data_IF_200706670388
#
_entry.id   IF_200706670388
#
_cell.length_a   1.000
_cell.length_b   1.000
_cell.length_c   1.000
_cell.angle_alpha   90.00
_cell.angle_beta   90.00
_cell.angle_gamma   90.00
#
_symmetry.space_group_name_H-M   'P 1'
#
loop_
_entity.id
_entity.type
_entity.pdbx_description
1 polymer ?
#
# COMPACT_ATOMS: atom_id res chain seq x y z
N UNK A 1 -19.78 44.18 3.11
CA UNK A 1 -18.24 44.77 3.35
C UNK A 1 -18.26 43.44 3.26
N UNK A 2 -17.05 42.53 1.91
CA UNK A 2 -17.22 41.21 2.48
C UNK A 2 -15.68 40.71 3.44
N UNK A 3 -15.60 39.84 4.06
CA UNK A 3 -14.12 39.68 5.09
C UNK A 3 -13.62 38.61 4.04
N UNK A 4 -12.43 38.61 3.76
CA UNK A 4 -11.63 37.70 3.27
C UNK A 4 -11.66 36.45 4.14
N UNK A 5 -10.97 35.08 2.67
CA UNK A 5 -10.78 34.39 3.30
C UNK A 5 -9.15 34.32 3.86
N UNK A 6 -8.41 33.85 4.44
CA UNK A 6 -7.41 34.03 5.03
C UNK A 6 -6.53 32.63 4.29
N UNK A 7 -5.70 32.69 3.54
CA UNK A 7 -5.05 31.25 3.16
C UNK A 7 -4.22 30.45 4.38
N UNK A 8 -5.05 29.38 4.77
CA UNK A 8 -3.85 28.87 5.62
C UNK A 8 -3.57 27.58 4.69
N UNK A 9 -1.63 27.41 5.01
CA UNK A 9 -0.65 26.73 4.64
C UNK A 9 -0.90 25.18 5.03
N UNK A 10 0.20 24.14 4.54
CA UNK A 10 -0.29 22.90 4.87
C UNK A 10 0.46 22.32 6.00
N UNK A 11 -0.26 21.65 6.98
CA UNK A 11 -0.13 21.37 8.11
C UNK A 11 -0.88 20.83 9.15
N UNK A 12 -1.94 19.66 8.93
CA UNK A 12 -2.29 18.92 10.06
C UNK A 12 -3.29 18.19 8.80
N UNK A 13 -2.74 16.57 9.16
CA UNK A 13 -3.62 15.65 8.94
C UNK A 13 -2.86 14.81 10.13
N UNK A 14 -3.75 13.74 10.42
CA UNK A 14 -3.18 12.89 12.07
C UNK A 14 -4.18 12.36 12.74
N UNK A 15 -5.10 12.01 12.64
CA UNK A 15 -6.18 11.37 13.89
C UNK A 15 -6.63 10.22 13.17
N UNK A 16 -5.71 9.15 13.55
CA UNK A 16 -6.71 7.37 13.18
C UNK A 16 -7.56 7.15 13.93
N UNK A 17 -8.70 7.31 13.41
CA UNK A 17 -9.71 6.59 13.60
C UNK A 17 -9.98 5.23 13.03
N UNK A 18 -9.86 4.04 13.30
CA UNK A 18 -10.05 3.27 12.20
C UNK A 18 -11.14 3.71 10.78
N UNK A 19 -10.45 3.15 10.16
CA UNK A 19 -11.37 3.39 8.63
C UNK A 19 -12.25 2.11 8.36
N UNK A 20 -13.25 2.08 8.90
CA UNK A 20 -14.27 1.14 7.89
C UNK A 20 -15.43 1.80 7.65
N UNK A 21 -14.65 1.12 5.95
CA UNK A 21 -15.17 1.45 4.74
C UNK A 21 -17.17 0.77 4.64
N UNK A 22 -17.71 1.73 4.26
CA UNK A 22 -19.13 1.23 4.48
C UNK A 22 -19.38 1.07 2.51
N UNK A 23 -19.05 -0.54 2.07
CA UNK A 23 -19.23 -0.57 0.89
C UNK A 23 -20.96 -0.95 0.72
N UNK A 24 -21.93 -0.13 0.81
CA UNK A 24 -23.34 -0.24 0.51
C UNK A 24 -23.63 -0.20 -0.87
N UNK A 25 -22.81 -0.08 -1.79
CA UNK A 25 -23.23 0.12 -3.13
C UNK A 25 -22.93 -1.22 -3.79
N UNK A 26 -22.49 -2.50 -3.60
CA UNK A 26 -22.48 -3.36 -4.37
C UNK A 26 -24.20 -4.36 -4.42
N UNK A 27 -24.69 -4.26 -5.52
CA UNK A 27 -26.09 -4.73 -5.83
C UNK A 27 -26.23 -6.31 -5.56
N UNK A 28 -27.73 -6.31 -5.60
CA UNK A 28 -28.11 -7.92 -4.58
C UNK A 28 -27.47 -9.20 -5.90
N UNK A 29 -27.02 -10.08 -5.05
CA UNK A 29 -27.62 -11.59 -5.17
C UNK A 29 -26.48 -12.18 -5.55
N UNK A 30 -25.60 -12.76 -4.64
CA UNK A 30 -24.72 -13.73 -4.87
C UNK A 30 -24.39 -14.96 -4.07
N UNK A 31 -24.57 -16.47 -5.06
CA UNK A 31 -24.60 -17.81 -4.11
C UNK A 31 -23.25 -17.67 -3.28
N UNK A 32 -23.03 -17.42 -1.85
CA UNK A 32 -21.87 -18.35 -0.97
C UNK A 32 -20.79 -16.65 -1.22
N UNK A 33 -21.11 -15.71 -0.47
CA UNK A 33 -20.30 -14.91 -0.66
C UNK A 33 -18.50 -15.17 -0.19
N UNK A 34 -17.49 -15.21 -1.20
CA UNK A 34 -16.48 -15.46 -1.35
C UNK A 34 -16.03 -14.02 -0.32
N UNK A 35 -14.55 -14.43 0.60
CA UNK A 35 -14.34 -13.37 1.36
C UNK A 35 -13.07 -12.10 0.56
N UNK A 36 -13.67 -11.44 0.91
CA UNK A 36 -12.68 -9.71 0.12
C UNK A 36 -11.50 -9.54 1.21
N UNK A 37 -10.21 -9.38 0.15
CA UNK A 37 -9.16 -8.73 0.58
C UNK A 37 -9.15 -7.24 -0.55
N UNK A 38 -9.13 -6.65 -0.18
CA UNK A 38 -9.52 -4.70 -0.17
C UNK A 38 -8.20 -4.45 0.13
N UNK A 39 -7.51 -4.06 -1.05
CA UNK A 39 -5.84 -3.35 -0.65
C UNK A 39 -5.78 -1.99 -1.27
N UNK A 40 -5.43 -0.86 -0.25
CA UNK A 40 -4.86 0.47 -0.39
C UNK A 40 -3.65 0.93 -1.11
N UNK A 41 -3.54 1.11 -2.69
CA UNK A 41 -2.22 1.51 -2.82
C UNK A 41 -2.17 3.15 -2.59
N UNK A 42 -1.18 3.78 -2.32
CA UNK A 42 -1.23 5.11 -1.60
C UNK A 42 -0.24 6.45 -2.87
N UNK A 43 -0.90 7.09 -3.55
CA UNK A 43 -0.16 7.95 -4.65
C UNK A 43 1.21 8.61 -4.15
N UNK A 44 1.65 9.01 -2.77
CA UNK A 44 2.43 9.67 -2.20
C UNK A 44 3.35 8.49 -1.73
N UNK A 45 3.26 7.40 -2.11
CA UNK A 45 4.40 6.56 -1.88
C UNK A 45 5.39 6.53 -2.98
N UNK A 46 5.12 6.91 -3.78
CA UNK A 46 6.39 7.25 -5.14
C UNK A 46 7.33 8.14 -4.77
N UNK A 47 7.29 8.85 -3.04
CA UNK A 47 8.29 10.17 -2.59
C UNK A 47 9.23 9.27 -1.48
N UNK A 48 8.94 8.11 -1.27
CA UNK A 48 9.91 7.94 -0.41
C UNK A 48 11.53 7.22 -1.46
N UNK A 49 12.11 7.40 -0.25
CA UNK A 49 13.42 6.72 -0.58
C UNK A 49 13.57 5.56 -1.13
N UNK A 50 14.26 5.45 -2.28
CA UNK A 50 14.95 4.02 -2.91
C UNK A 50 13.89 2.99 -2.79
N UNK A 51 14.77 1.66 -1.66
CA UNK A 51 13.85 0.99 -0.78
C UNK A 51 13.01 0.90 -0.94
N UNK A 52 11.97 1.71 -0.08
CA UNK A 52 10.82 2.09 0.33
C UNK A 52 9.74 2.76 -0.75
N UNK A 53 10.33 2.96 -2.11
CA UNK A 53 9.53 3.44 -3.33
C UNK A 53 9.04 2.54 -3.65
N UNK A 54 7.46 3.18 -3.76
CA UNK A 54 6.53 2.10 -4.16
C UNK A 54 5.45 2.82 -5.27
N UNK A 55 5.59 1.94 -6.52
CA UNK A 55 4.89 2.84 -7.54
C UNK A 55 3.71 1.25 -7.93
N UNK A 56 2.91 1.96 -9.29
CA UNK A 56 1.94 1.07 -9.72
C UNK A 56 2.59 -0.53 -9.94
N UNK A 57 3.35 -0.44 -11.08
CA UNK A 57 4.53 -1.85 -11.06
C UNK A 57 5.02 -2.48 -10.26
N UNK A 58 5.20 -1.97 -8.78
CA UNK A 58 5.31 -3.11 -7.85
C UNK A 58 4.27 -4.13 -7.26
N UNK A 59 2.86 -3.62 -7.56
CA UNK A 59 1.64 -4.15 -6.95
C UNK A 59 1.63 -5.71 -7.91
N UNK A 60 1.41 -6.37 -6.60
CA UNK A 60 1.19 -7.53 -7.31
C UNK A 60 0.03 -8.01 -7.98
N UNK A 61 -0.68 -8.06 -8.97
CA UNK A 61 -1.90 -8.15 -9.39
C UNK A 61 -2.93 -9.33 -8.95
N UNK A 62 -2.39 -10.65 -8.20
CA UNK A 62 -2.82 -11.79 -7.41
C UNK A 62 -3.29 -11.29 -6.09
N UNK A 63 -2.62 -10.82 -5.27
CA UNK A 63 -2.40 -10.72 -4.22
C UNK A 63 -3.41 -10.53 -3.65
N UNK A 64 -4.48 -8.94 -4.38
CA UNK A 64 -5.50 -8.73 -3.21
C UNK A 64 -7.09 -8.78 -4.40
N UNK A 65 -8.11 -8.95 -4.11
CA UNK A 65 -9.25 -9.30 -4.69
C UNK A 65 -9.81 -7.91 -5.06
N UNK A 66 -9.17 -6.64 -4.64
CA UNK A 66 -9.71 -5.30 -4.99
C UNK A 66 -8.56 -4.49 -4.28
N UNK A 67 -8.12 -3.80 -5.65
CA UNK A 67 -7.50 -2.46 -5.34
C UNK A 67 -7.71 -1.14 -5.46
N UNK A 68 -7.41 -0.69 -4.20
CA UNK A 68 -8.22 0.79 -4.02
C UNK A 68 -7.25 1.82 -4.64
N UNK A 69 -7.16 2.78 -5.14
CA UNK A 69 -6.23 4.02 -5.15
C UNK A 69 -6.17 5.18 -4.36
N UNK A 70 -5.46 5.26 -3.37
CA UNK A 70 -5.62 6.63 -2.70
C UNK A 70 -4.99 7.45 -2.71
N UNK A 71 -5.24 8.90 -3.59
CA UNK A 71 -6.71 9.18 -3.37
C UNK A 71 -6.46 10.14 -4.04
N UNK A 72 -7.91 10.38 -5.27
CA UNK A 72 -8.61 11.22 -6.15
C UNK A 72 -9.05 12.46 -5.15
N UNK A 73 -8.88 13.72 -5.79
CA UNK A 73 -9.06 14.78 -5.09
C UNK A 73 -10.82 15.30 -6.11
N UNK A 74 -11.12 16.33 -4.91
CA UNK A 74 -12.29 16.99 -5.72
C UNK A 74 -11.96 18.09 -6.08
N UNK A 75 -12.61 19.22 -7.33
CA UNK A 75 -12.75 20.19 -7.12
C UNK A 75 -13.53 20.74 -7.86
N UNK A 76 -14.72 21.81 -7.85
CA UNK A 76 -15.88 22.42 -8.16
C UNK A 76 -17.01 21.18 -7.84
N UNK A 77 -16.70 20.28 -6.99
CA UNK A 77 -17.77 19.01 -7.00
C UNK A 77 -17.63 17.80 -7.96
N UNK A 78 -16.58 17.83 -9.41
CA UNK A 78 -16.00 16.96 -10.02
C UNK A 78 -14.63 16.49 -9.26
N UNK A 79 -14.21 15.11 -9.86
CA UNK A 79 -13.24 14.66 -9.47
C UNK A 79 -12.17 15.13 -10.14
N UNK A 80 -10.84 15.35 -9.64
CA UNK A 80 -9.69 15.29 -9.83
C UNK A 80 -8.31 14.84 -9.57
N UNK A 81 -7.15 15.11 -10.45
CA UNK A 81 -6.28 14.73 -9.13
C UNK A 81 -5.84 15.17 -8.00
N UNK A 82 -4.90 14.49 -7.29
CA UNK A 82 -4.32 14.97 -6.41
C UNK A 82 -2.53 15.36 -6.52
N UNK A 83 -1.96 14.34 -7.43
CA UNK A 83 -0.74 14.11 -7.82
C UNK A 83 -0.77 14.75 -9.07
N UNK A 84 0.70 15.21 -9.56
CA UNK A 84 0.71 15.68 -10.93
C UNK A 84 0.94 14.57 -11.94
N UNK A 85 1.49 13.55 -11.42
CA UNK A 85 1.43 12.16 -12.57
C UNK A 85 0.12 11.15 -11.99
N UNK A 86 -0.68 11.43 -11.55
CA UNK A 86 -1.81 10.58 -11.58
C UNK A 86 -2.26 10.00 -12.34
N UNK A 87 -2.43 10.28 -13.61
CA UNK A 87 -3.28 9.92 -14.78
C UNK A 87 -1.86 8.93 -15.78
N UNK A 88 -0.73 9.13 -15.53
CA UNK A 88 -0.01 7.84 -15.58
C UNK A 88 -0.10 6.64 -15.04
N UNK A 89 -0.13 7.07 -13.72
CA UNK A 89 -0.42 5.97 -12.13
C UNK A 89 -1.43 5.50 -12.53
N UNK A 90 -2.96 6.08 -12.71
CA UNK A 90 -4.01 5.12 -13.12
C UNK A 90 -3.70 4.48 -14.29
N UNK A 91 -3.28 4.38 -15.21
CA UNK A 91 -2.75 4.27 -16.60
C UNK A 91 -2.14 2.64 -16.04
N UNK A 92 -1.17 3.00 -15.03
CA UNK A 92 -0.33 1.66 -15.24
C UNK A 92 -0.95 0.51 -13.97
N UNK A 93 -2.15 1.34 -12.92
CA UNK A 93 -2.40 0.45 -12.04
C UNK A 93 -3.89 -0.19 -12.73
N UNK A 94 -4.48 0.60 -13.34
CA UNK A 94 -5.47 -0.16 -14.23
C UNK A 94 -5.08 -1.00 -15.10
N UNK A 95 -4.19 -0.94 -15.69
CA UNK A 95 -3.32 -2.04 -16.67
C UNK A 95 -2.87 -3.25 -15.84
N UNK A 96 -2.90 -3.65 -14.61
CA UNK A 96 -2.82 -4.70 -13.92
C UNK A 96 -4.26 -5.44 -13.53
N UNK A 97 -5.09 -5.25 -14.30
CA UNK A 97 -6.59 -5.80 -14.72
C UNK A 97 -6.11 -7.14 -16.20
N UNK A 98 -5.32 -6.40 -17.00
CA UNK A 98 -4.80 -7.15 -18.05
C UNK A 98 -3.80 -8.27 -18.06
N UNK A 99 -3.11 -7.68 -16.93
CA UNK A 99 -2.13 -9.26 -16.44
C UNK A 99 -2.57 -10.02 -15.90
N UNK A 100 -4.30 -9.95 -15.18
CA UNK A 100 -5.20 -10.91 -14.28
C UNK A 100 -5.87 -11.68 -15.13
N UNK A 101 -6.21 -11.40 -16.42
CA UNK A 101 -7.40 -11.83 -17.29
C UNK A 101 -6.68 -13.04 -18.54
N UNK A 102 -5.27 -12.97 -18.67
CA UNK A 102 -4.68 -13.68 -19.43
C UNK A 102 -4.84 -15.16 -18.87
N UNK A 103 -5.00 -15.42 -17.59
CA UNK A 103 -3.85 -16.62 -16.73
C UNK A 103 -5.29 -17.33 -16.49
N UNK A 104 -6.90 -16.92 -16.07
CA UNK A 104 -7.72 -17.70 -15.12
C UNK A 104 -9.31 -17.56 -15.49
N UNK A 105 -10.42 -18.43 -16.09
CA UNK A 105 -11.28 -18.96 -16.27
C UNK A 105 -12.70 -18.62 -15.30
N UNK A 106 -11.50 -18.71 -13.75
CA UNK A 106 -12.48 -19.16 -12.26
C UNK A 106 -12.11 -17.31 -11.91
N UNK A 107 -11.84 -16.47 -12.19
CA UNK A 107 -11.73 -15.52 -11.64
C UNK A 107 -12.42 -14.38 -11.95
N UNK A 108 -13.70 -14.36 -12.24
CA UNK A 108 -14.69 -13.70 -13.03
C UNK A 108 -15.43 -13.10 -11.86
N UNK A 109 -15.48 -13.16 -10.56
CA UNK A 109 -15.94 -12.37 -9.63
C UNK A 109 -15.22 -10.99 -9.07
N UNK A 110 -13.65 -10.33 -9.93
CA UNK A 110 -12.73 -10.50 -8.73
C UNK A 110 -11.72 -9.42 -9.47
N UNK A 111 -12.02 -8.04 -9.82
CA UNK A 111 -11.00 -7.36 -10.68
C UNK A 111 -11.53 -6.12 -10.29
N UNK A 112 -12.25 -5.52 -9.53
CA UNK A 112 -12.33 -3.77 -9.59
C UNK A 112 -11.36 -2.99 -9.13
N UNK A 113 -10.34 -1.86 -9.69
CA UNK A 113 -10.05 -0.89 -9.34
C UNK A 113 -10.69 -0.14 -8.64
N UNK A 114 -10.56 0.63 -7.74
CA UNK A 114 -11.88 1.85 -7.15
C UNK A 114 -10.22 3.01 -7.11
N UNK A 115 -11.17 4.17 -7.14
CA UNK A 115 -10.41 4.92 -6.54
C UNK A 115 -10.94 5.55 -5.28
N UNK A 116 -10.11 6.30 -4.22
CA UNK A 116 -11.04 6.83 -2.96
C UNK A 116 -10.86 8.24 -3.45
N UNK A 117 -12.04 8.92 -2.79
CA UNK A 117 -12.23 10.07 -2.46
C UNK A 117 -12.21 10.31 -1.87
N UNK A 118 -10.42 11.55 -1.44
CA UNK A 118 -10.69 12.52 0.15
C UNK A 118 -11.94 13.29 -0.03
N UNK A 119 -13.35 13.07 0.91
CA UNK A 119 -14.26 14.26 1.31
C UNK A 119 -13.60 15.08 2.50
N UNK A 120 -12.74 15.67 1.95
CA UNK A 120 -13.41 17.12 2.40
C UNK A 120 -14.47 17.45 3.47
N UNK A 121 -14.48 18.45 4.62
CA UNK A 121 -15.60 18.60 5.29
C UNK A 121 -16.77 19.46 4.62
N UNK A 122 -17.56 18.46 3.46
CA UNK A 122 -18.44 19.58 2.67
C UNK A 122 -19.77 19.14 3.84
N UNK A 123 -20.37 20.17 4.76
CA UNK A 123 -21.93 20.40 4.99
C UNK A 123 -22.98 20.19 3.85
N UNK A 124 -22.90 19.11 3.42
CA UNK A 124 -24.12 18.88 2.62
C UNK A 124 -25.31 18.62 3.25
N UNK A 125 -26.52 19.86 3.19
CA UNK A 125 -27.56 19.47 3.60
C UNK A 125 -27.78 18.45 3.01
N UNK A 126 -28.99 18.01 3.84
CA UNK A 126 -29.59 15.91 3.27
C UNK A 126 -30.89 16.08 2.70
N UNK A 127 -30.46 17.38 1.18
CA UNK A 127 -31.36 17.28 0.05
C UNK A 127 -30.96 17.68 -1.24
N UNK A 128 -29.68 17.43 -1.49
CA UNK A 128 -28.56 17.31 -2.59
C UNK A 128 -27.96 16.40 -3.05
N UNK A 129 -28.45 14.70 -3.16
CA UNK A 129 -27.61 14.31 -4.32
C UNK A 129 -27.55 14.67 -5.65
N UNK A 130 -27.13 15.14 -6.19
CA UNK A 130 -26.58 15.66 -7.36
C UNK A 130 -25.91 14.55 -7.88
N UNK A 131 -25.84 13.60 -9.00
CA UNK A 131 -24.64 12.91 -9.79
C UNK A 131 -23.62 13.48 -9.66
N UNK A 132 -22.45 12.94 -8.88
CA UNK A 132 -20.93 13.30 -9.31
C UNK A 132 -20.97 13.18 -11.07
N UNK A 133 -20.63 14.31 -11.57
CA UNK A 133 -20.53 14.38 -13.28
C UNK A 133 -18.83 14.28 -12.86
N UNK A 134 -18.29 12.75 -14.18
CA UNK A 134 -17.10 12.94 -14.60
C UNK A 134 -16.96 13.75 -15.41
N UNK A 135 -15.37 14.49 -15.20
CA UNK A 135 -15.08 15.67 -16.09
C UNK A 135 -15.11 14.12 -17.63
N UNK A 136 -15.31 14.98 -18.25
CA UNK A 136 -15.33 14.18 -19.84
C UNK A 136 -14.18 14.33 -20.24
N UNK A 137 -12.83 14.96 -19.97
CA UNK A 137 -11.47 14.77 -20.22
C UNK A 137 -10.54 14.16 -19.47
N UNK A 138 -10.93 13.46 -18.22
CA UNK A 138 -10.44 12.77 -17.80
C UNK A 138 -10.45 11.57 -18.07
N UNK A 139 -9.09 10.19 -18.09
CA UNK A 139 -9.39 9.45 -18.39
C UNK A 139 -9.44 8.19 -17.10
N UNK A 140 -10.36 9.10 -16.31
CA UNK A 140 -11.06 7.90 -15.00
C UNK A 140 -11.95 7.25 -15.36
N UNK A 141 -12.52 7.15 -17.01
CA UNK A 141 -13.75 6.67 -17.30
C UNK A 141 -13.38 4.76 -17.40
N UNK A 142 -11.65 4.63 -16.76
CA UNK A 142 -11.37 3.42 -16.58
C UNK A 142 -11.60 2.84 -15.17
N UNK A 143 -11.89 3.62 -14.34
CA UNK A 143 -12.25 3.48 -12.70
C UNK A 143 -13.56 2.46 -12.60
N UNK A 144 -13.36 1.57 -11.99
CA UNK A 144 -14.54 0.22 -11.96
C UNK A 144 -15.91 0.95 -11.00
N UNK A 145 -14.87 1.34 -10.13
CA UNK A 145 -16.47 2.18 -8.76
C UNK A 145 -15.57 2.92 -7.84
N UNK A 146 -16.64 3.85 -7.50
CA UNK A 146 -15.64 5.09 -6.38
C UNK A 146 -15.64 4.54 -5.04
N UNK A 147 -14.89 4.51 -4.24
CA UNK A 147 -15.43 4.56 -2.73
C UNK A 147 -14.95 5.77 -2.18
N UNK A 148 -16.03 5.78 -1.18
CA UNK A 148 -16.27 7.66 -0.18
C UNK A 148 -15.40 7.09 0.80
N UNK A 149 -13.91 7.68 0.81
CA UNK A 149 -13.51 7.72 2.21
C UNK A 149 -13.61 9.44 2.84
N UNK A 150 -14.77 9.55 3.45
CA UNK A 150 -15.35 10.67 4.28
C UNK A 150 -14.72 10.63 5.93
N UNK A 151 -13.68 11.30 5.82
CA UNK A 151 -13.45 11.46 7.75
C UNK A 151 -14.60 12.25 8.37
N UNK A 152 -15.16 12.04 9.65
CA UNK A 152 -16.30 12.10 10.13
C UNK A 152 -15.57 13.41 11.01
N UNK A 153 -16.49 14.43 10.82
CA UNK A 153 -16.60 15.71 11.47
C UNK A 153 -15.53 15.88 13.08
N UNK A 154 -15.12 16.02 13.58
CA UNK A 154 -14.51 15.94 15.05
C UNK A 154 -15.75 16.67 15.59
N UNK A 155 -16.90 16.16 16.33
CA UNK A 155 -17.84 16.90 17.35
C UNK A 155 -17.47 16.92 18.72
N UNK A 156 -16.06 16.91 18.81
CA UNK A 156 -15.41 17.14 20.29
C UNK A 156 -14.84 18.53 20.41
N UNK A 157 -14.72 19.30 21.61
CA UNK A 157 -14.42 20.96 21.45
C UNK A 157 -12.93 20.04 21.73
N UNK A 158 -11.83 20.94 21.25
CA UNK A 158 -10.15 21.04 20.96
C UNK A 158 -9.99 20.50 22.74
N UNK A 159 -10.50 20.40 23.20
CA UNK A 159 -9.93 20.16 25.06
C UNK A 159 -9.39 18.50 25.04
N UNK A 160 -10.04 18.11 24.44
CA UNK A 160 -9.64 16.48 24.40
C UNK A 160 -8.49 15.95 23.49
N UNK A 161 -8.00 16.80 22.71
CA UNK A 161 -7.10 16.69 21.99
C UNK A 161 -5.86 16.57 22.36
N UNK A 162 -5.15 17.07 23.45
CA UNK A 162 -4.33 17.42 24.24
C UNK A 162 -4.39 16.40 25.24
N UNK A 163 -5.27 15.81 25.58
CA UNK A 163 -5.24 14.76 26.75
C UNK A 163 -4.81 13.23 25.95
N UNK A 164 -4.98 13.04 24.74
CA UNK A 164 -4.93 11.86 23.89
C UNK A 164 -3.79 11.17 24.15
N UNK A 165 -2.44 12.65 24.50
CA UNK A 165 -1.26 11.38 24.51
C UNK A 165 -0.15 11.12 25.72
N UNK A 166 -1.13 11.26 26.92
CA UNK A 166 -0.24 11.27 28.73
C UNK A 166 -0.50 9.74 28.51
N UNK A 167 -1.18 8.78 27.95
CA UNK A 167 -1.25 7.01 27.97
C UNK A 167 -1.13 6.42 26.99
N UNK A 168 -0.03 5.54 26.54
CA UNK A 168 -0.20 4.58 25.81
C UNK A 168 -1.28 3.78 25.40
N UNK A 169 -1.81 4.17 24.34
CA UNK A 169 -2.72 3.38 23.56
C UNK A 169 -2.37 2.79 21.99
N UNK A 170 -2.68 1.05 22.33
CA UNK A 170 -2.29 1.06 21.06
C UNK A 170 -3.50 1.00 20.28
N UNK A 171 -3.27 1.33 19.62
CA UNK A 171 -4.19 2.21 18.34
C UNK A 171 -4.83 0.66 17.19
N UNK A 172 -4.29 -0.21 17.53
CA UNK A 172 -4.36 -1.62 16.60
C UNK A 172 -4.34 -2.80 17.35
N UNK A 173 -5.14 -2.70 18.25
CA UNK A 173 -5.74 -3.99 19.84
C UNK A 173 -6.96 -3.93 19.08
N UNK A 174 -7.11 -5.73 19.54
CA UNK A 174 -7.93 -6.47 19.16
C UNK A 174 -9.40 -6.59 19.69
N UNK A 175 -8.99 -6.09 21.28
CA UNK A 175 -10.26 -5.08 22.01
C UNK A 175 -11.19 -3.67 21.11
N UNK A 176 -10.22 -2.58 20.93
CA UNK A 176 -11.36 -1.66 19.84
C UNK A 176 -11.39 -2.30 18.70
N UNK A 177 -11.01 -3.03 18.00
CA UNK A 177 -11.12 -3.46 17.12
C UNK A 177 -12.65 -4.19 17.01
N UNK A 178 -13.06 -5.21 17.91
CA UNK A 178 -14.21 -5.94 18.09
C UNK A 178 -15.11 -4.88 18.62
N UNK A 179 -15.10 -4.09 19.47
CA UNK A 179 -15.97 -3.05 19.90
C UNK A 179 -16.65 -2.06 18.82
N UNK A 180 -15.41 -1.89 17.83
CA UNK A 180 -16.06 -1.39 16.40
C UNK A 180 -17.01 -1.82 15.76
N UNK A 181 -16.53 -3.41 15.58
CA UNK A 181 -17.34 -4.19 14.53
C UNK A 181 -18.73 -4.23 15.31
N UNK A 182 -18.36 -5.13 16.38
CA UNK A 182 -20.05 -5.14 17.60
C UNK A 182 -20.75 -3.64 17.23
N UNK A 183 -20.31 -2.54 17.30
CA UNK A 183 -21.29 -1.27 16.94
C UNK A 183 -21.93 -1.26 15.61
N UNK A 184 -21.14 -1.49 14.69
CA UNK A 184 -21.63 -1.48 12.70
C UNK A 184 -22.47 -2.72 13.02
N UNK A 185 -22.53 -3.95 13.45
CA UNK A 185 -23.60 -4.99 13.61
C UNK A 185 -24.57 -4.61 14.14
N UNK A 186 -24.74 -4.07 15.43
CA UNK A 186 -25.33 -3.70 16.22
C UNK A 186 -26.28 -2.43 15.80
N UNK A 187 -25.53 -1.25 14.52
CA UNK A 187 -26.50 -0.75 13.97
C UNK A 187 -27.00 -0.98 12.73
N UNK A 188 -27.11 -2.90 12.39
CA UNK A 188 -27.86 -3.49 11.02
C UNK A 188 -26.83 -3.14 10.06
N UNK A 189 -25.24 -2.91 10.35
CA UNK A 189 -24.27 -3.47 8.68
C UNK A 189 -24.53 -4.73 8.88
N UNK A 190 -25.10 -5.77 7.86
CA UNK A 190 -24.42 -7.41 7.66
C UNK A 190 -23.60 -7.44 7.47
N UNK A 191 -22.78 -8.43 8.48
CA UNK A 191 -21.76 -8.95 8.61
C UNK A 191 -20.97 -9.53 7.30
N UNK A 192 -21.61 -10.12 6.31
CA UNK A 192 -20.85 -10.06 5.25
C UNK A 192 -20.21 -8.79 4.47
N UNK A 193 -20.95 -8.15 4.49
CA UNK A 193 -21.08 -6.57 4.04
C UNK A 193 -19.82 -5.52 4.58
N UNK A 194 -19.60 -6.40 6.38
CA UNK A 194 -18.27 -5.42 6.65
C UNK A 194 -16.65 -5.91 6.52
N UNK A 195 -15.77 -5.14 6.04
CA UNK A 195 -14.35 -5.74 6.02
C UNK A 195 -13.44 -5.34 6.97
N UNK A 196 -12.99 -5.91 8.03
CA UNK A 196 -12.17 -5.62 8.96
C UNK A 196 -10.97 -5.22 8.27
N UNK A 197 -10.25 -3.68 8.92
CA UNK A 197 -9.19 -2.85 8.74
C UNK A 197 -8.10 -3.92 9.24
N UNK A 198 -7.01 -3.83 8.69
CA UNK A 198 -5.53 -4.23 8.94
C UNK A 198 -4.69 -3.52 8.29
N UNK A 199 -4.10 -2.85 9.51
CA UNK A 199 -2.88 -1.81 9.18
C UNK A 199 -0.94 -2.85 9.03
N UNK A 200 -1.20 -2.21 8.01
CA UNK A 200 0.71 -2.77 7.51
C UNK A 200 2.00 -1.76 8.43
N UNK A 201 1.11 -0.96 9.45
CA UNK A 201 1.95 -0.15 10.04
C UNK A 201 1.65 0.14 11.38
N UNK A 202 2.86 0.59 12.50
CA UNK A 202 2.48 0.86 13.81
C UNK A 202 2.31 2.25 13.96
N UNK A 203 1.79 2.59 15.37
CA UNK A 203 1.76 3.69 15.79
C UNK A 203 3.00 3.73 17.14
N UNK A 204 3.67 4.88 17.14
CA UNK A 204 4.77 4.63 18.01
C UNK A 204 4.53 6.23 19.21
N UNK A 205 5.51 6.17 20.33
CA UNK A 205 5.21 7.09 20.95
C UNK A 205 7.02 6.84 21.58
N UNK A 206 7.10 8.58 22.00
CA UNK A 206 8.22 8.74 23.23
C UNK A 206 7.42 8.24 24.61
N UNK A 207 8.42 7.58 25.25
CA UNK A 207 7.78 7.28 26.68
C UNK A 207 8.07 8.26 27.50
N UNK A 208 7.66 8.80 28.92
CA UNK A 208 8.18 9.74 29.87
C UNK A 208 9.51 9.06 30.58
N UNK A 209 9.39 7.61 30.41
CA UNK A 209 10.76 7.10 31.30
C UNK A 209 11.07 5.96 30.43
N UNK A 210 11.86 5.80 30.15
CA UNK A 210 12.40 4.25 29.18
C UNK A 210 12.89 3.26 30.31
N UNK A 211 12.04 3.07 31.42
CA UNK A 211 12.10 1.96 32.77
C UNK A 211 10.81 1.82 32.52
N UNK A 212 9.95 2.41 32.05
CA UNK A 212 8.58 1.62 32.23
C UNK A 212 8.01 1.67 30.58
N UNK A 213 7.78 0.42 30.25
CA UNK A 213 7.70 0.11 28.82
C UNK A 213 6.57 -0.58 28.34
N UNK A 214 5.44 -0.61 29.29
CA UNK A 214 4.31 -1.34 29.59
C UNK A 214 3.25 -0.55 28.93
N UNK A 215 2.01 -1.38 28.43
CA UNK A 215 1.17 -0.87 27.61
C UNK A 215 0.14 -0.08 28.51
N UNK A 216 0.25 1.23 28.42
CA UNK A 216 -0.23 2.06 29.47
C UNK A 216 0.67 3.02 29.85
N UNK A 217 1.90 2.96 29.58
CA UNK A 217 3.34 3.63 30.01
C UNK A 217 2.86 5.09 29.78
N UNK A 218 3.01 6.11 30.47
CA UNK A 218 3.23 7.39 29.84
C UNK A 218 3.76 7.90 29.04
N UNK A 219 3.77 8.77 27.83
CA UNK A 219 4.22 9.29 26.74
C UNK A 219 4.27 11.00 26.96
N UNK A 220 4.95 11.11 26.26
CA UNK A 220 5.80 12.63 26.36
C UNK A 220 5.36 13.37 24.72
N UNK A 221 5.18 12.40 24.14
CA UNK A 221 4.40 12.35 22.60
C UNK A 221 4.18 11.42 21.42
N UNK A 222 4.48 11.91 20.72
CA UNK A 222 4.97 10.67 19.25
C UNK A 222 5.97 10.20 19.00
N UNK A 223 6.53 9.05 18.78
CA UNK A 223 7.48 8.61 18.15
C UNK A 223 8.29 8.93 17.74
N UNK A 224 9.54 9.07 16.87
CA UNK A 224 10.48 9.63 16.22
C UNK A 224 10.37 8.92 15.08
N UNK A 225 10.53 9.81 14.01
CA UNK A 225 9.64 9.44 12.50
C UNK A 225 10.80 8.59 12.07
N UNK A 226 10.10 7.16 11.22
CA UNK A 226 10.81 6.14 10.73
C UNK A 226 12.03 6.83 9.30
N UNK A 227 12.79 6.08 9.32
CA UNK A 227 13.64 6.55 8.02
C UNK A 227 13.45 6.29 6.49
N UNK A 228 12.12 5.84 6.61
CA UNK A 228 11.51 5.62 5.36
C UNK A 228 9.78 6.67 5.18
N UNK A 229 9.13 6.54 6.14
CA UNK A 229 7.71 7.19 6.24
C UNK A 229 7.93 8.49 6.67
N UNK A 230 8.93 9.17 7.87
CA UNK A 230 9.21 10.29 7.76
C UNK A 230 8.10 10.64 8.40
N UNK A 231 7.18 10.28 9.44
CA UNK A 231 5.86 10.77 9.72
C UNK A 231 6.60 10.47 11.38
N UNK A 232 6.52 11.41 12.13
CA UNK A 232 6.49 11.26 13.73
C UNK A 232 5.00 10.64 13.89
N UNK A 233 5.29 9.39 14.78
CA UNK A 233 4.16 8.73 15.62
C UNK A 233 3.90 7.43 14.11
N UNK A 234 4.18 7.54 13.46
CA UNK A 234 4.29 6.43 12.48
C UNK A 234 5.25 5.82 12.27
N UNK A 235 4.85 4.24 11.85
CA UNK A 235 6.32 3.23 11.44
C UNK A 235 5.49 2.19 10.13
N UNK A 236 6.58 2.37 9.33
CA UNK A 236 5.76 0.78 8.39
C UNK A 236 5.88 -0.20 9.09
N UNK A 237 5.37 -1.29 8.35
CA UNK A 237 5.79 -2.65 9.02
C UNK A 237 7.62 -3.02 8.84
N UNK A 238 7.79 -2.68 7.81
CA UNK A 238 9.08 -2.92 7.11
C UNK A 238 10.12 -1.75 8.02
N UNK A 239 9.82 -0.66 8.59
CA UNK A 239 10.52 0.12 9.70
C UNK A 239 10.82 -0.74 10.97
N UNK A 240 9.57 -1.36 11.44
CA UNK A 240 9.25 -1.77 12.99
C UNK A 240 10.36 -3.34 12.87
N UNK A 241 10.09 -4.15 11.75
CA UNK A 241 10.63 -4.85 11.77
C UNK A 241 12.34 -5.65 11.86
N UNK A 242 12.95 -4.23 10.51
CA UNK A 242 13.95 -4.08 10.67
C UNK A 242 14.49 -3.25 12.06
N UNK A 243 14.12 -3.50 13.27
CA UNK A 243 14.41 -2.37 14.14
C UNK A 243 15.39 -3.12 15.14
N UNK A 244 16.85 -2.36 14.67
CA UNK A 244 17.90 -3.62 15.21
C UNK A 244 18.11 -3.34 16.61
N UNK A 245 18.08 -4.20 17.81
CA UNK A 245 17.57 -4.22 18.86
C UNK A 245 16.98 -3.41 19.66
N UNK A 246 15.69 -3.84 19.27
CA UNK A 246 14.08 -3.27 19.74
C UNK A 246 14.40 -4.82 20.27
N UNK A 247 13.19 -4.68 21.80
CA UNK A 247 12.84 -5.50 22.61
C UNK A 247 11.84 -5.51 22.18
N UNK A 248 11.16 -7.05 21.20
CA UNK A 248 9.81 -7.20 21.44
C UNK A 248 9.00 -7.61 22.54
N UNK A 249 7.68 -7.37 22.72
CA UNK A 249 6.68 -8.16 23.76
C UNK A 249 5.14 -8.40 23.24
N UNK A 250 4.77 -9.18 23.48
CA UNK A 250 3.37 -9.48 23.09
C UNK A 250 2.44 -9.38 23.82
N UNK A 251 1.10 -8.44 23.70
CA UNK A 251 -0.03 -8.21 24.35
C UNK A 251 -0.85 -9.47 24.44
N UNK A 252 -0.98 -10.50 25.52
CA UNK A 252 -1.79 -11.90 25.50
C UNK A 252 -3.00 -11.92 25.37
N UNK A 253 -3.88 -10.74 26.31
CA UNK A 253 -5.08 -10.63 26.03
C UNK A 253 -5.66 -9.95 24.38
N UNK A 254 -4.81 -9.43 23.67
CA UNK A 254 -4.92 -8.52 22.46
C UNK A 254 -3.87 -8.95 21.33
N UNK A 255 -3.44 -10.35 21.23
CA UNK A 255 -2.84 -10.91 20.24
C UNK A 255 -2.07 -10.27 19.11
N UNK A 256 -1.39 -8.89 20.06
CA UNK A 256 -0.83 -8.03 18.99
C UNK A 256 0.99 -7.81 20.03
N UNK A 257 1.54 -7.59 18.80
CA UNK A 257 3.20 -7.30 19.23
C UNK A 257 2.93 -5.97 19.97
N UNK A 258 3.79 -5.20 20.71
CA UNK A 258 4.62 -3.84 20.52
C UNK A 258 6.22 -4.10 20.84
N UNK A 259 7.03 -3.04 20.10
CA UNK A 259 8.25 -3.02 20.24
C UNK A 259 8.84 -1.97 20.72
N UNK A 260 9.88 -1.93 21.92
CA UNK A 260 10.80 -0.54 22.40
C UNK A 260 12.36 -0.95 22.21
N UNK A 261 12.99 0.24 21.97
CA UNK A 261 13.80 0.82 22.62
C UNK A 261 14.99 1.92 22.84
N UNK A 262 15.00 1.92 23.84
CA UNK A 262 15.34 3.28 24.95
C UNK A 262 13.58 3.82 25.61
N UNK A 263 13.33 4.94 24.89
CA UNK A 263 12.15 5.52 25.13
C UNK A 263 11.67 5.66 23.88
N UNK A 264 11.67 5.23 22.85
CA UNK A 264 10.94 4.86 21.64
C UNK A 264 10.19 3.56 21.66
N UNK A 265 8.84 3.43 21.31
CA UNK A 265 7.87 2.62 21.92
C UNK A 265 6.99 2.78 20.64
N UNK A 266 6.44 0.81 20.17
CA UNK A 266 5.77 1.17 19.16
C UNK A 266 5.09 -0.02 19.29
N UNK A 267 3.55 0.15 19.02
CA UNK A 267 2.20 -1.01 18.55
C UNK A 267 2.27 -0.93 17.74
N UNK A 268 2.47 -2.29 16.88
CA UNK A 268 1.74 -2.93 15.23
C UNK A 268 1.18 -4.01 15.11
N UNK A 269 1.35 -4.45 14.03
CA UNK A 269 0.67 -6.24 13.91
C UNK A 269 1.81 -6.73 12.87
N UNK A 270 1.96 -8.33 13.69
CA UNK A 270 2.99 -9.00 12.55
C UNK A 270 1.93 -10.05 12.19
N UNK A 271 2.69 -11.60 11.70
CA UNK A 271 2.22 -12.58 11.33
C UNK A 271 1.58 -13.41 11.86
N UNK A 272 1.64 -13.22 13.02
CA UNK A 272 0.74 -13.56 14.15
C UNK A 272 -0.62 -13.32 15.02
N UNK A 273 -0.48 -11.82 14.77
CA UNK A 273 -1.50 -10.70 15.22
C UNK A 273 -2.72 -10.72 13.68
N UNK A 274 -1.89 -11.06 12.53
CA UNK A 274 -2.67 -10.92 11.16
C UNK A 274 -3.30 -12.08 10.95
N UNK A 275 -3.05 -13.35 11.83
CA UNK A 275 -3.79 -15.00 11.84
C UNK A 275 -4.84 -14.77 12.82
N UNK A 276 -4.60 -14.20 13.94
CA UNK A 276 -5.71 -14.02 14.91
C UNK A 276 -6.65 -13.48 14.77
N UNK A 277 -6.70 -12.06 13.69
CA UNK A 277 -7.26 -10.92 13.38
C UNK A 277 -8.31 -11.75 12.19
N UNK A 278 -7.78 -12.75 11.36
CA UNK A 278 -8.27 -13.67 10.52
C UNK A 278 -8.92 -14.57 10.89
N UNK A 279 -8.75 -15.27 12.26
CA UNK A 279 -9.84 -15.97 12.94
C UNK A 279 -10.88 -15.55 13.73
N UNK A 280 -10.58 -14.25 14.27
CA UNK A 280 -11.89 -13.44 14.64
C UNK A 280 -12.38 -13.04 13.35
N UNK A 281 -12.53 -12.40 12.79
CA UNK A 281 -13.13 -12.16 11.30
C UNK A 281 -13.93 -13.21 10.95
N UNK A 282 -13.58 -14.72 10.46
CA UNK A 282 -14.31 -15.49 10.38
C UNK A 282 -15.34 -15.99 11.41
N UNK A 283 -14.57 -16.27 12.43
CA UNK A 283 -16.03 -16.20 13.74
C UNK A 283 -17.43 -15.46 13.82
N UNK A 284 -16.78 -14.34 13.23
CA UNK A 284 -18.05 -13.04 13.02
C UNK A 284 -18.63 -12.97 11.74
N UNK A 285 -18.37 -13.98 10.94
CA UNK A 285 -19.01 -14.01 9.76
C UNK A 285 -18.35 -12.62 8.60
N UNK A 286 -17.46 -12.01 9.15
CA UNK A 286 -17.45 -10.55 8.32
C UNK A 286 -16.99 -11.27 6.69
N UNK A 287 -16.92 -10.14 5.81
CA UNK A 287 -17.12 -10.04 4.72
C UNK A 287 -15.62 -10.12 4.15
N UNK A 288 -14.64 -10.02 4.83
CA UNK A 288 -12.86 -10.25 4.58
C UNK A 288 -12.28 -8.95 5.08
N UNK A 289 -11.23 -8.62 4.90
CA UNK A 289 -10.51 -7.81 5.41
C UNK A 289 -10.06 -6.78 4.05
N UNK A 290 -9.55 -5.29 4.73
CA UNK A 290 -8.70 -4.59 4.24
C UNK A 290 -7.52 -4.24 4.29
N UNK A 291 -7.10 -3.47 3.80
CA UNK A 291 -5.26 -3.48 3.88
C UNK A 291 -4.45 -1.92 3.47
N UNK A 292 -4.36 -1.09 4.93
CA UNK A 292 -3.90 -0.14 5.12
C UNK A 292 -2.65 0.06 5.57
N UNK A 293 -1.17 -0.06 4.32
CA UNK A 293 -1.61 -0.10 3.38
C UNK A 293 -0.22 -1.04 2.43
N UNK A 294 -0.65 -1.24 1.20
CA UNK A 294 -0.08 -2.10 0.26
C UNK A 294 1.78 -1.91 0.22
N UNK A 295 2.03 -0.33 0.55
CA UNK A 295 3.07 -0.08 0.58
C UNK A 295 3.98 0.34 1.60
N UNK A 296 3.47 -0.36 2.85
CA UNK A 296 3.68 -0.40 4.31
C UNK A 296 3.86 -1.89 4.75
N UNK A 297 3.82 -2.96 3.71
CA UNK A 297 3.93 -4.33 4.22
C UNK A 297 5.40 -4.17 3.62
N UNK A 298 6.16 -5.46 3.71
CA UNK A 298 7.49 -5.49 2.99
C UNK A 298 7.31 -6.14 1.73
N UNK A 299 7.08 -5.29 0.94
CA UNK A 299 6.82 -5.37 -0.59
C UNK A 299 8.09 -6.05 -1.36
N UNK A 300 9.04 -5.47 -1.33
CA UNK A 300 10.62 -6.08 -2.11
C UNK A 300 10.89 -7.20 -0.85
N UNK A 301 10.25 -7.46 -0.13
CA UNK A 301 11.33 -8.76 0.96
C UNK A 301 12.54 -8.45 1.06
N UNK A 302 13.04 -7.06 1.41
CA UNK A 302 14.37 -6.79 1.72
C UNK A 302 14.66 -6.79 3.05
N UNK A 303 13.55 -6.37 3.57
CA UNK A 303 13.76 -5.60 4.66
C UNK A 303 13.58 -6.88 6.46
N UNK A 304 12.70 -7.52 6.10
CA UNK A 304 12.30 -8.46 7.21
C UNK A 304 12.47 -9.99 7.20
N UNK A 305 13.49 -9.94 6.02
CA UNK A 305 13.04 -11.65 5.99
C UNK A 305 12.55 -12.52 5.75
N UNK A 306 11.41 -12.67 5.53
CA UNK A 306 9.83 -12.91 5.56
C UNK A 306 9.34 -13.22 3.84
N UNK A 307 9.95 -13.03 3.01
CA UNK A 307 9.90 -12.55 1.36
C UNK A 307 8.84 -11.70 1.37
N UNK A 308 8.11 -11.58 0.24
CA UNK A 308 7.38 -10.30 -0.29
C UNK A 308 5.76 -10.72 0.05
N UNK A 309 5.71 -9.03 0.61
CA UNK A 309 4.50 -8.77 1.18
C UNK A 309 3.96 -9.78 3.02
N UNK A 310 4.88 -10.11 3.58
CA UNK A 310 4.93 -11.11 4.25
C UNK A 310 2.62 -11.16 5.27
N UNK A 311 2.86 -10.03 5.52
CA UNK A 311 1.69 -9.20 6.10
C UNK A 311 0.60 -9.75 5.55
N UNK A 312 0.39 -9.09 3.99
CA UNK A 312 -0.83 -8.89 2.79
C UNK A 312 -1.47 -10.70 2.31
N UNK A 313 0.62 -11.45 2.19
CA UNK A 313 -0.31 -13.13 1.81
C UNK A 313 -0.39 -13.47 3.08
N UNK A 314 -0.16 -13.45 4.07
CA UNK A 314 -0.75 -13.96 5.13
C UNK A 314 -2.35 -13.98 4.98
N UNK A 315 -3.06 -12.90 4.58
CA UNK A 315 -4.12 -12.56 4.94
C UNK A 315 -4.71 -13.33 3.60
N UNK A 316 -4.10 -13.45 2.41
CA UNK A 316 -4.63 -14.11 0.76
C UNK A 316 -4.92 -15.60 1.80
N UNK A 317 -3.82 -16.34 2.06
CA UNK A 317 -3.97 -17.38 2.24
C UNK A 317 -4.92 -18.06 3.55
N UNK A 318 -4.50 -17.32 4.66
CA UNK A 318 -6.17 -17.57 5.52
C UNK A 318 -7.38 -17.15 5.23
N UNK A 319 -7.61 -15.96 4.17
CA UNK A 319 -9.08 -16.40 4.04
C UNK A 319 -9.14 -17.03 3.08
N UNK A 320 -7.92 -18.22 2.78
CA UNK A 320 -8.50 -18.89 1.76
C UNK A 320 -8.93 -18.68 -0.05
N UNK A 321 -7.93 -17.33 -0.03
CA UNK A 321 -8.35 -17.14 -1.28
C UNK A 321 -7.35 -17.91 -2.36
N UNK A 322 -8.07 -18.10 -4.06
CA UNK A 322 -6.92 -18.78 -4.25
C UNK A 322 -5.35 -18.10 -4.45
N UNK A 323 -4.38 -18.35 -4.50
CA UNK A 323 -3.13 -18.51 -4.18
C UNK A 323 -2.13 -18.73 -5.60
N UNK A 324 -1.91 -18.27 -6.56
CA UNK A 324 -0.76 -19.23 -7.66
C UNK A 324 0.15 -19.51 -6.77
N UNK A 325 0.40 -20.96 -6.66
CA UNK A 325 1.73 -21.42 -6.03
C UNK A 325 2.95 -21.21 -6.71
N UNK A 326 3.56 -20.43 -5.85
CA UNK A 326 5.01 -20.08 -6.20
C UNK A 326 5.31 -21.01 -7.13
N UNK A 327 5.84 -21.31 -8.35
CA UNK A 327 6.73 -22.14 -8.65
C UNK A 327 8.32 -22.81 -7.82
N UNK A 328 8.29 -23.74 -7.95
CA UNK A 328 9.29 -24.42 -7.28
C UNK A 328 10.39 -22.98 -7.19
N UNK A 329 10.48 -22.43 -5.77
CA UNK A 329 11.71 -22.09 -5.29
C UNK A 329 12.90 -22.64 -5.93
N UNK A 330 13.71 -21.47 -6.90
CA UNK A 330 14.97 -21.90 -7.61
C UNK A 330 15.98 -21.89 -6.66
N UNK A 331 16.86 -22.69 -6.33
CA UNK A 331 17.84 -23.27 -5.49
C UNK A 331 18.58 -22.10 -4.66
N UNK A 332 18.56 -21.46 -3.91
CA UNK A 332 19.74 -20.16 -3.36
C UNK A 332 20.97 -20.52 -3.90
N UNK A 333 20.93 -19.93 -4.61
CA UNK A 333 22.63 -19.64 -5.91
C UNK A 333 23.82 -18.95 -5.28
N UNK A 334 24.19 -20.04 -4.25
CA UNK A 334 25.44 -19.62 -3.73
C UNK A 334 26.24 -18.14 -4.56
N UNK A 335 26.49 -17.40 -3.86
CA UNK A 335 27.35 -16.42 -4.83
C UNK A 335 28.86 -16.96 -5.20
N UNK A 336 28.26 -16.37 -6.88
CA UNK A 336 30.10 -16.65 -7.45
C UNK A 336 30.65 -15.69 -6.75
N UNK A 337 32.27 -15.46 -6.73
CA UNK A 337 32.80 -14.65 -6.69
C UNK A 337 33.00 -13.76 -7.68
N UNK A 338 33.10 -12.36 -7.26
CA UNK A 338 33.71 -11.30 -8.05
C UNK A 338 34.14 -11.23 -9.62
N UNK A 339 33.75 -10.61 -10.47
CA UNK A 339 34.83 -10.68 -11.72
C UNK A 339 35.76 -9.89 -11.55
N UNK A 340 36.59 -9.93 -11.75
CA UNK A 340 37.78 -8.67 -12.15
C UNK A 340 37.61 -7.84 -12.91
N UNK A 341 37.52 -7.05 -13.17
CA UNK A 341 37.80 -5.82 -14.24
C UNK A 341 38.36 -6.48 -15.69
N UNK A 342 37.64 -5.75 -16.43
CA UNK A 342 36.93 -6.38 -17.97
C UNK A 342 38.13 -5.62 -18.56
N UNK A 343 39.59 -6.16 -19.28
CA UNK A 343 40.47 -6.10 -20.15
C UNK A 343 40.03 -5.37 -21.41
N UNK A 344 40.76 -4.36 -21.91
CA UNK A 344 40.57 -3.55 -23.18
C UNK A 344 40.84 -4.23 -24.46
N UNK A 345 39.65 -3.70 -24.89
CA UNK A 345 39.65 -4.04 -27.06
C UNK A 345 38.11 -4.58 -27.38
N UNK A 346 38.28 -4.19 -28.55
CA UNK A 346 38.68 -3.19 -29.50
C UNK A 346 37.65 -1.68 -30.06
N UNK A 347 38.46 -0.91 -30.40
CA UNK A 347 37.87 0.47 -30.85
C UNK A 347 37.00 0.13 -32.34
N UNK A 348 36.78 1.38 -32.88
CA UNK A 348 35.49 1.86 -33.18
C UNK A 348 34.64 1.55 -34.70
N UNK A 349 33.53 0.43 -34.82
CA UNK A 349 33.06 1.14 -36.21
C UNK A 349 31.91 2.59 -35.85
N UNK A 350 32.09 2.88 -36.90
CA UNK A 350 30.96 4.49 -36.72
C UNK A 350 29.71 3.71 -36.89
N UNK A 351 29.13 3.98 -35.37
CA UNK A 351 27.68 3.59 -35.29
C UNK A 351 26.79 4.68 -34.40
N UNK A 352 26.33 5.25 -35.15
CA UNK A 352 25.51 6.55 -35.13
C UNK A 352 24.35 6.20 -33.74
N UNK A 353 23.53 5.07 -33.75
CA UNK A 353 22.69 4.43 -32.97
C UNK A 353 22.38 5.60 -31.81
N UNK A 354 23.36 5.79 -30.86
CA UNK A 354 22.94 5.97 -29.71
C UNK A 354 23.35 7.80 -30.07
N UNK A 355 23.40 8.45 -31.09
CA UNK A 355 23.26 9.71 -31.06
C UNK A 355 22.06 10.52 -31.55
N UNK A 356 21.84 11.61 -30.10
CA UNK A 356 20.89 11.60 -30.18
C UNK A 356 19.58 11.52 -29.25
N UNK A 357 19.41 10.18 -28.78
CA UNK A 357 19.16 9.04 -27.89
C UNK A 357 19.57 9.42 -26.60
N UNK A 358 18.56 9.43 -25.57
CA UNK A 358 18.64 9.28 -23.89
C UNK A 358 19.35 8.29 -23.61
N UNK A 359 19.99 8.33 -22.59
CA UNK A 359 20.83 7.32 -22.12
C UNK A 359 19.75 6.03 -21.22
N UNK A 360 20.16 4.70 -21.89
CA UNK A 360 19.19 3.62 -21.35
C UNK A 360 19.22 2.40 -22.87
N UNK A 361 18.82 1.67 -22.65
CA UNK A 361 18.55 0.62 -23.27
C UNK A 361 17.42 0.60 -24.23
N UNK A 362 18.08 -0.19 -25.37
CA UNK A 362 17.41 0.15 -26.51
C UNK A 362 17.58 -1.21 -27.43
N UNK A 363 16.17 -2.01 -28.15
CA UNK A 363 16.24 -2.90 -28.67
C UNK A 363 17.39 -3.11 -29.87
N UNK A 364 18.06 -4.14 -30.20
CA UNK A 364 19.23 -4.21 -31.05
C UNK A 364 18.46 -4.91 -32.98
N UNK A 365 18.09 -4.05 -33.53
CA UNK A 365 17.38 -4.61 -34.67
C UNK A 365 17.78 -5.31 -35.20
N UNK A 366 18.69 -5.71 -35.24
CA UNK A 366 19.86 -6.90 -36.29
C UNK A 366 19.99 -8.32 -35.14
N UNK A 367 19.56 -8.41 -34.33
CA UNK A 367 19.43 -9.49 -33.13
C UNK A 367 18.86 -8.77 -32.00
N UNK A 368 17.70 -10.05 -31.97
CA UNK A 368 16.75 -9.67 -31.06
C UNK A 368 17.43 -10.36 -29.51
N UNK A 369 18.27 -11.21 -29.34
CA UNK A 369 19.10 -11.51 -28.54
C UNK A 369 20.07 -11.09 -28.08
N UNK A 370 19.98 -9.77 -27.76
CA UNK A 370 21.04 -8.66 -27.84
C UNK A 370 20.64 -6.94 -27.78
N UNK A 371 21.02 -6.27 -27.40
CA UNK A 371 20.05 -4.84 -26.81
C UNK A 371 21.38 -4.19 -27.22
N UNK A 372 21.51 -2.88 -27.37
CA UNK A 372 22.06 -1.47 -27.15
C UNK A 372 21.85 -0.78 -25.90
N UNK A 373 22.94 -0.62 -24.62
CA UNK A 373 23.15 0.43 -23.50
C UNK A 373 23.84 1.78 -24.23
N UNK A 374 22.72 2.40 -24.09
CA UNK A 374 23.74 4.02 -25.05
C UNK A 374 23.62 4.60 -23.81
N UNK A 375 24.94 5.64 -23.61
CA UNK A 375 25.76 6.28 -22.62
C UNK A 375 26.48 7.34 -23.45
N UNK A 376 26.15 8.41 -22.95
CA UNK A 376 26.35 9.82 -23.07
C UNK A 376 26.85 9.75 -25.06
N UNK A 377 25.57 9.45 -25.20
CA UNK A 377 25.83 9.63 -27.19
C UNK A 377 26.29 8.30 -27.51
N UNK A 378 27.03 7.48 -26.69
CA UNK A 378 27.82 6.08 -27.32
C UNK A 378 27.22 5.16 -26.96
N UNK A 379 26.81 3.65 -28.22
CA UNK A 379 26.54 2.62 -28.76
C UNK A 379 27.58 1.31 -27.64
N UNK A 380 27.10 0.79 -26.85
CA UNK A 380 27.76 -0.53 -26.08
C UNK A 380 26.52 -2.12 -26.36
N UNK A 381 26.96 -2.65 -27.43
CA UNK A 381 25.86 -3.73 -27.34
C UNK A 381 26.35 -4.74 -26.28
N UNK A 382 25.01 -5.49 -25.92
CA UNK A 382 25.00 -6.36 -24.69
C UNK A 382 24.11 -7.52 -25.29
N UNK A 383 24.47 -8.87 -24.82
CA UNK A 383 24.00 -9.91 -25.64
C UNK A 383 22.95 -10.54 -24.27
N UNK A 384 21.76 -10.56 -24.45
CA UNK A 384 21.07 -11.28 -23.25
C UNK A 384 21.30 -12.50 -22.40
N UNK A 385 21.28 -12.91 -21.80
CA UNK A 385 21.70 -14.62 -21.18
C UNK A 385 20.84 -15.85 -21.97
N UNK A 386 21.32 -16.96 -21.95
CA UNK A 386 21.24 -18.10 -23.02
C UNK A 386 19.47 -18.17 -23.15
N UNK A 387 19.28 -18.08 -24.67
CA UNK A 387 17.67 -18.05 -25.32
C UNK A 387 16.85 -16.90 -24.85
N UNK A 388 17.23 -16.10 -23.89
CA UNK A 388 16.06 -14.63 -24.15
C UNK A 388 16.47 -13.86 -24.86
N UNK A 389 15.36 -12.60 -25.11
CA UNK A 389 15.23 -12.06 -26.10
C UNK A 389 15.24 -10.62 -25.09
N UNK A 390 15.52 -9.44 -25.96
CA UNK A 390 15.61 -7.75 -24.97
C UNK A 390 14.29 -7.60 -25.56
N UNK A 391 13.29 -7.34 -24.61
CA UNK A 391 11.93 -6.66 -24.68
C UNK A 391 12.02 -5.18 -24.42
N UNK A 392 11.29 -4.17 -25.14
CA UNK A 392 11.67 -2.67 -24.62
C UNK A 392 10.65 -2.30 -24.11
N UNK A 393 9.30 -3.11 -23.38
CA UNK A 393 8.38 -2.51 -22.63
C UNK A 393 9.36 -2.95 -20.65
N UNK A 394 9.65 -4.04 -20.68
CA UNK A 394 10.57 -4.19 -19.75
C UNK A 394 11.99 -3.29 -19.90
N UNK A 395 12.36 -3.01 -20.56
CA UNK A 395 13.85 -2.52 -20.81
C UNK A 395 14.67 -3.95 -20.26
N UNK A 396 14.39 -5.08 -20.50
CA UNK A 396 14.98 -6.25 -19.99
C UNK A 396 14.90 -7.65 -20.79
N UNK A 397 15.98 -8.34 -20.57
CA UNK A 397 16.00 -9.98 -21.27
C UNK A 397 14.81 -10.42 -20.52
N UNK A 398 14.14 -11.47 -21.65
CA UNK A 398 12.52 -12.24 -21.71
C UNK A 398 12.57 -13.24 -22.43
N UNK A 399 12.22 -14.33 -21.76
CA UNK A 399 11.52 -15.04 -23.31
C UNK A 399 10.29 -14.46 -24.13
N UNK A 400 10.64 -14.94 -25.47
CA UNK A 400 10.12 -14.47 -26.58
C UNK A 400 8.70 -14.84 -26.34
#
# INVERSE_FOLDING_TARGET
>A
RPWRCVDSAPGRRGQSRALLTDISSLGPNWPGSAMKLVCYFTNWSQYRAEAARFLPRNVNPHLCTHLVYAFAGMNSHQLSTTEWNDEEHYEEFNGLKKTRSTWDSAWHTVGSVHVCLVSGCLTLSSSAMQPLSLRPDLKMRQVGTLIKDREAPLGAPAQEATAGWRQIKPALLLHPQDSAVQLWLQKGTPANKLVLGMPTYGRSFTLASSSDTGVGAPATGPGAPGPFTKEAGLLAFYEVCSWKGAAEHRIQDQRVPYAYKGDQWVGFDDVESFKAKVSYLKQKGLGGAMVWALDMDDFSGSFCNQGQYPLIKTLQLELGLPHMPLGPQEPEVTTPAQPSEPESGPSPGQDTFCQGKADGLYPNPQDRSSYYSCAGGRQFQQSCPNSLVFSSSCKCCTWN
#
